data_IF_377365967245
#
_entry.id   IF_377365967245
#
_cell.length_a   1.000
_cell.length_b   1.000
_cell.length_c   1.000
_cell.angle_alpha   90.00
_cell.angle_beta   90.00
_cell.angle_gamma   90.00
#
_symmetry.space_group_name_H-M   'P 1'
#
loop_
_entity.id
_entity.type
_entity.pdbx_description
1 polymer ?
#
# COMPACT_ATOMS: atom_id res chain seq x y z
N UNK A 1 14.23 -15.16 1.43
CA UNK A 1 13.42 -14.30 2.75
C UNK A 1 13.65 -13.02 2.27
N UNK A 2 12.74 -11.78 2.54
CA UNK A 2 12.78 -10.46 2.41
C UNK A 2 12.21 -9.74 3.04
N UNK A 3 12.73 -8.83 3.56
CA UNK A 3 12.42 -7.53 4.36
C UNK A 3 11.40 -7.02 3.16
N UNK A 4 10.29 -6.76 3.24
CA UNK A 4 9.17 -6.36 1.88
C UNK A 4 9.86 -4.94 2.10
N UNK A 5 9.35 -4.11 3.29
CA UNK A 5 9.85 -2.71 3.05
C UNK A 5 10.84 -2.23 2.81
N UNK A 6 12.14 -3.22 2.73
CA UNK A 6 13.33 -2.68 2.15
C UNK A 6 13.17 -3.18 0.86
N UNK A 7 12.84 -3.80 0.19
CA UNK A 7 13.01 -4.41 -1.36
C UNK A 7 12.05 -3.18 -1.82
N UNK A 8 12.97 -2.43 -2.67
CA UNK A 8 12.46 -1.57 -3.57
C UNK A 8 12.67 -1.71 -5.20
N UNK A 9 11.83 -1.16 -6.46
CA UNK A 9 11.91 -1.10 -7.60
C UNK A 9 11.63 0.06 -7.98
N UNK A 10 12.19 0.82 -8.97
CA UNK A 10 12.28 2.34 -9.43
C UNK A 10 11.33 2.73 -9.14
N UNK A 11 9.47 1.76 -9.35
CA UNK A 11 7.98 2.22 -9.49
C UNK A 11 7.58 2.61 -8.11
N UNK A 12 8.57 1.91 -6.54
CA UNK A 12 8.49 1.82 -5.22
C UNK A 12 8.34 3.33 -4.65
N UNK A 13 7.02 3.54 -3.82
CA UNK A 13 7.18 4.87 -3.75
C UNK A 13 7.92 5.06 -2.20
N UNK A 14 9.35 5.07 -2.68
CA UNK A 14 10.14 4.97 -1.49
C UNK A 14 10.24 3.53 -0.23
N UNK A 15 9.60 2.70 -0.43
CA UNK A 15 9.10 1.41 0.49
C UNK A 15 8.77 0.63 -0.24
N UNK A 16 9.33 -0.78 -0.25
CA UNK A 16 8.32 -1.82 -0.90
C UNK A 16 7.33 -2.51 -0.96
N UNK A 17 6.43 -2.45 -1.84
CA UNK A 17 4.67 -2.82 -1.91
C UNK A 17 4.53 -4.17 -2.62
N UNK A 18 3.44 -3.74 -2.62
CA UNK A 18 2.76 -5.30 -3.05
C UNK A 18 2.51 -5.66 -4.68
N UNK A 19 3.12 -4.80 -5.20
CA UNK A 19 3.52 -4.83 -6.95
C UNK A 19 5.43 -5.33 -6.63
N UNK A 20 5.90 -4.89 -6.37
CA UNK A 20 7.31 -5.20 -5.77
C UNK A 20 7.36 -6.93 -5.22
N UNK A 21 6.35 -7.44 -4.22
CA UNK A 21 6.09 -8.41 -3.98
C UNK A 21 5.81 -9.38 -5.09
N UNK A 22 5.26 -8.99 -5.50
CA UNK A 22 4.51 -9.79 -7.21
C UNK A 22 5.78 -10.08 -7.68
N UNK A 23 6.57 -9.40 -8.09
CA UNK A 23 7.97 -9.23 -8.54
C UNK A 23 8.74 -10.18 -8.12
N UNK A 24 9.21 -9.96 -6.69
CA UNK A 24 9.97 -10.87 -6.19
C UNK A 24 9.63 -12.03 -6.56
N UNK A 25 8.26 -12.76 -5.76
CA UNK A 25 7.50 -13.89 -6.43
C UNK A 25 8.04 -14.64 -7.50
N UNK A 26 7.37 -13.88 -8.83
CA UNK A 26 7.86 -13.79 -10.41
C UNK A 26 9.02 -14.20 -10.45
N UNK A 27 10.00 -13.73 -10.30
CA UNK A 27 11.47 -13.71 -10.07
C UNK A 27 11.69 -14.66 -9.37
N UNK A 28 11.73 -15.35 -7.97
CA UNK A 28 12.54 -16.43 -7.08
C UNK A 28 11.72 -17.71 -7.77
N UNK A 29 10.26 -17.82 -8.34
CA UNK A 29 9.23 -18.84 -8.88
C UNK A 29 10.23 -19.24 -10.22
N UNK A 30 10.47 -18.35 -10.68
CA UNK A 30 10.95 -18.78 -12.01
C UNK A 30 12.74 -19.07 -12.12
N UNK A 31 13.41 -19.05 -11.16
CA UNK A 31 14.73 -19.58 -10.52
C UNK A 31 14.64 -20.65 -9.38
N UNK A 32 12.79 -21.39 -9.03
CA UNK A 32 12.78 -22.43 -8.37
C UNK A 32 12.94 -22.77 -7.06
N UNK A 33 12.02 -21.15 -6.53
CA UNK A 33 11.91 -21.16 -5.29
C UNK A 33 10.43 -21.43 -5.20
N UNK A 34 10.13 -22.43 -4.20
CA UNK A 34 8.56 -22.77 -3.66
C UNK A 34 7.78 -21.35 -3.28
N UNK A 35 8.62 -20.66 -2.07
CA UNK A 35 8.17 -19.96 -1.15
C UNK A 35 9.07 -18.88 -1.52
N UNK A 36 8.14 -17.39 -1.25
CA UNK A 36 8.89 -16.09 -0.37
C UNK A 36 8.71 -16.04 0.91
N UNK A 37 9.20 -15.90 1.86
CA UNK A 37 9.19 -15.89 2.94
C UNK A 37 9.24 -14.32 3.62
N UNK A 38 8.22 -13.28 3.96
CA UNK A 38 8.46 -11.76 4.43
C UNK A 38 8.06 -11.25 5.39
N UNK A 39 8.09 -10.33 5.88
CA UNK A 39 7.68 -9.42 7.24
C UNK A 39 6.20 -9.73 7.57
N UNK A 40 5.93 -9.63 8.58
CA UNK A 40 4.70 -8.98 8.98
C UNK A 40 3.96 -7.82 8.40
N UNK A 41 2.91 -7.86 7.54
CA UNK A 41 2.04 -6.75 6.83
C UNK A 41 0.97 -6.12 7.61
N UNK A 42 0.97 -6.48 8.91
CA UNK A 42 -0.05 -6.01 9.92
C UNK A 42 0.10 -4.59 10.29
N UNK A 43 -1.65 -4.22 10.35
CA UNK A 43 -1.17 -2.27 10.48
C UNK A 43 -0.17 -2.17 11.83
N UNK A 44 0.07 -0.81 11.09
CA UNK A 44 0.63 0.05 12.67
C UNK A 44 -0.18 1.50 12.79
N UNK A 45 0.22 2.51 13.31
CA UNK A 45 -0.48 3.36 13.44
C UNK A 45 -0.42 4.62 12.24
N UNK A 46 -1.66 4.97 11.68
CA UNK A 46 -1.84 5.62 10.12
C UNK A 46 -2.25 7.37 10.78
N UNK A 47 -2.10 7.55 11.97
CA UNK A 47 -2.04 9.11 11.88
C UNK A 47 -0.47 9.23 12.84
N UNK A 48 -0.04 10.33 12.94
CA UNK A 48 1.46 10.41 13.38
C UNK A 48 2.74 9.89 12.66
N UNK A 49 3.51 9.47 14.23
CA UNK A 49 4.38 8.55 13.49
C UNK A 49 3.90 6.88 13.77
N UNK A 50 4.31 6.68 12.62
CA UNK A 50 4.32 5.23 12.31
C UNK A 50 5.28 4.27 12.61
N UNK A 51 5.22 3.14 13.79
CA UNK A 51 6.06 2.04 14.28
C UNK A 51 6.54 1.39 13.14
N UNK A 52 8.34 1.63 13.49
CA UNK A 52 8.99 0.78 12.27
C UNK A 52 8.99 -0.28 12.70
N UNK A 53 8.65 -1.43 13.62
CA UNK A 53 9.04 -2.65 13.72
C UNK A 53 7.56 -3.42 13.50
N UNK A 54 7.65 -4.32 12.49
CA UNK A 54 6.60 -5.18 12.23
C UNK A 54 6.27 -5.96 12.92
N UNK A 55 6.46 -5.97 14.04
CA UNK A 55 6.24 -7.09 15.20
C UNK A 55 5.34 -6.61 16.36
N UNK A 56 5.66 -4.76 16.59
CA UNK A 56 4.63 -4.00 17.35
C UNK A 56 3.46 -3.27 16.50
N UNK A 57 2.54 -3.99 15.72
CA UNK A 57 1.49 -3.60 15.22
C UNK A 57 0.46 -3.06 16.47
N UNK A 58 -0.63 -2.35 15.69
CA UNK A 58 -1.63 -2.13 16.56
C UNK A 58 -2.40 -2.89 16.50
N UNK A 59 -2.98 -4.30 15.23
CA UNK A 59 -3.54 -4.97 15.40
C UNK A 59 -2.68 -6.39 13.80
N UNK A 60 -3.16 -7.26 14.60
CA UNK A 60 -2.69 -8.75 13.92
C UNK A 60 -3.63 -9.14 13.11
N UNK A 61 -4.82 -8.74 12.37
CA UNK A 61 -5.78 -8.95 12.09
C UNK A 61 -5.97 -7.94 10.36
N UNK A 62 -5.81 -6.76 10.74
CA UNK A 62 -5.49 -5.59 9.43
C UNK A 62 -4.22 -5.61 8.71
N UNK A 63 -4.37 -5.02 7.64
CA UNK A 63 -3.08 -4.75 6.87
C UNK A 63 -2.78 -3.44 6.64
N UNK A 64 -1.06 -3.46 7.05
CA UNK A 64 -0.79 -1.69 6.88
C UNK A 64 -1.02 -1.46 5.21
N UNK A 65 -1.61 -0.58 4.95
CA UNK A 65 -2.06 0.62 3.81
C UNK A 65 -0.55 1.03 3.03
N UNK A 66 0.40 1.44 4.02
CA UNK A 66 1.61 1.63 3.27
C UNK A 66 2.26 0.48 2.01
N UNK A 67 1.69 -0.49 2.12
CA UNK A 67 2.17 -1.38 1.30
C UNK A 67 1.22 -1.83 -0.23
N UNK A 68 0.22 -0.63 -0.34
CA UNK A 68 -0.27 -0.66 -1.22
C UNK A 68 0.08 0.48 -2.30
N UNK A 69 0.30 -0.02 -3.48
CA UNK A 69 1.05 0.96 -4.36
C UNK A 69 -0.17 1.46 -5.52
N UNK A 70 -0.51 3.07 -4.93
CA UNK A 70 -1.66 3.99 -5.67
C UNK A 70 -2.05 3.63 -6.62
N UNK A 71 -1.16 3.42 -8.38
CA UNK A 71 -1.14 3.41 -9.28
C UNK A 71 -1.73 2.24 -9.55
N UNK A 72 -1.74 1.20 -8.88
CA UNK A 72 -1.93 0.03 -9.39
C UNK A 72 -3.92 -0.32 -9.17
N UNK A 73 -4.39 0.77 -8.24
CA UNK A 73 -5.82 0.63 -8.13
C UNK A 73 -6.71 1.03 -9.53
N UNK A 74 -7.61 -0.38 -10.12
CA UNK A 74 -8.02 -0.08 -10.93
C UNK A 74 -9.32 1.20 -11.49
N UNK A 75 -8.95 2.28 -10.14
CA UNK A 75 -10.48 3.10 -10.77
C UNK A 75 -8.99 4.49 -11.53
N UNK A 76 -7.63 4.63 -11.05
CA UNK A 76 -6.43 5.01 -11.31
C UNK A 76 -7.02 5.08 -13.25
N UNK A 77 -7.01 3.69 -13.64
CA UNK A 77 -7.32 3.97 -15.25
C UNK A 77 -8.34 4.70 -15.91
N UNK A 78 -9.35 5.05 -14.95
CA UNK A 78 -10.47 6.07 -15.52
C UNK A 78 -10.63 7.42 -14.95
N UNK A 79 -9.69 7.39 -13.88
CA UNK A 79 -10.15 8.72 -13.44
C UNK A 79 -10.01 10.07 -14.14
N UNK A 80 -10.55 11.15 -14.24
CA UNK A 80 -10.12 12.08 -14.40
C UNK A 80 -8.82 13.06 -14.50
N UNK A 81 -8.18 13.24 -15.62
CA UNK A 81 -6.64 13.44 -15.92
C UNK A 81 -6.37 14.04 -14.73
N UNK A 82 -6.58 15.11 -14.82
CA UNK A 82 -6.23 16.66 -13.24
C UNK A 82 -6.34 15.84 -11.97
N UNK A 83 -6.65 14.74 -11.74
CA UNK A 83 -6.94 13.40 -10.77
C UNK A 83 -5.75 13.17 -10.79
N UNK A 84 -5.65 12.22 -12.08
CA UNK A 84 -4.38 11.64 -12.58
C UNK A 84 -3.09 12.29 -12.15
N UNK A 85 -2.95 13.53 -12.96
CA UNK A 85 -1.79 14.49 -12.46
C UNK A 85 -1.47 14.39 -10.85
N UNK A 86 -2.75 14.63 -10.20
CA UNK A 86 -2.12 14.34 -8.84
C UNK A 86 -1.22 13.26 -8.22
N UNK A 87 -1.97 12.09 -8.69
CA UNK A 87 -1.62 10.88 -8.03
C UNK A 87 -0.06 10.80 -8.54
N UNK A 88 0.48 11.12 -9.85
CA UNK A 88 1.22 11.08 -10.74
C UNK A 88 2.19 11.80 -9.54
N UNK A 89 2.32 13.13 -9.66
CA UNK A 89 2.93 13.87 -8.90
C UNK A 89 3.52 14.13 -7.42
N UNK A 90 2.19 13.26 -6.83
CA UNK A 90 2.57 12.61 -5.45
C UNK A 90 3.56 11.29 -5.18
N UNK A 91 3.81 10.77 -6.17
CA UNK A 91 4.89 9.96 -6.17
C UNK A 91 6.05 10.17 -6.96
N UNK A 92 6.02 11.21 -7.47
CA UNK A 92 7.31 11.42 -8.03
C UNK A 92 8.95 11.22 -7.07
N UNK A 93 8.60 12.38 -5.84
CA UNK A 93 9.62 12.31 -5.06
C UNK A 93 10.01 11.32 -4.26
N UNK A 94 8.81 10.39 -3.96
CA UNK A 94 9.14 8.99 -3.52
C UNK A 94 9.92 7.99 -3.90
N UNK A 95 9.59 7.91 -5.59
CA UNK A 95 9.87 7.16 -6.44
C UNK A 95 11.65 7.13 -6.93
N UNK A 96 11.59 8.74 -7.25
CA UNK A 96 13.45 8.77 -6.77
C UNK A 96 14.01 8.44 -5.64
N UNK A 97 13.08 8.70 -3.82
CA UNK A 97 13.56 8.52 -3.11
C UNK A 97 14.43 6.38 -3.20
N UNK A 98 13.17 5.82 -3.42
CA UNK A 98 13.50 4.12 -3.98
C UNK A 98 14.97 4.06 -4.85
N UNK A 99 15.52 4.89 -5.56
CA UNK A 99 17.14 4.72 -6.01
C UNK A 99 17.71 5.28 -5.39
N UNK A 100 17.68 5.24 -4.54
CA UNK A 100 18.72 6.01 -3.37
C UNK A 100 18.81 4.80 -2.16
N UNK A 101 20.07 4.64 -1.46
CA UNK A 101 20.73 3.88 -0.35
C UNK A 101 20.15 4.54 0.95
N UNK A 102 18.97 5.15 1.39
CA UNK A 102 19.07 5.82 2.43
C UNK A 102 17.68 5.20 3.33
N UNK A 103 18.05 5.59 4.49
CA UNK A 103 16.86 5.05 5.64
C UNK A 103 15.60 5.22 4.92
N UNK A 104 14.57 4.23 5.22
CA UNK A 104 13.37 4.60 4.82
C UNK A 104 12.34 5.38 5.91
N UNK A 105 12.47 6.79 5.43
CA UNK A 105 10.99 7.53 6.31
C UNK A 105 9.33 7.24 5.48
N UNK A 106 9.11 6.08 6.66
CA UNK A 106 8.10 5.91 6.65
C UNK A 106 6.73 6.78 7.01
N UNK A 107 7.17 8.17 7.65
CA UNK A 107 6.09 8.71 7.59
C UNK A 107 6.19 9.77 6.46
N UNK A 108 6.87 10.16 5.91
CA UNK A 108 6.66 10.83 4.32
C UNK A 108 6.18 10.06 3.64
N UNK A 109 6.60 8.65 3.53
CA UNK A 109 6.12 8.61 2.18
C UNK A 109 4.27 7.65 2.39
N UNK A 110 3.97 7.46 3.81
CA UNK A 110 2.58 7.14 4.30
C UNK A 110 2.16 8.34 3.87
N UNK A 111 2.38 9.49 4.09
CA UNK A 111 1.56 10.82 3.83
C UNK A 111 1.39 10.85 2.17
N UNK A 112 2.31 10.35 2.02
CA UNK A 112 2.40 11.13 -0.14
C UNK A 112 1.61 9.71 -0.37
N UNK A 113 1.51 8.45 -0.10
CA UNK A 113 0.34 7.51 -0.18
C UNK A 113 -0.94 7.89 0.05
N UNK A 114 -1.25 8.24 1.20
CA UNK A 114 -2.41 8.70 1.92
C UNK A 114 -3.11 9.73 1.08
N UNK A 115 -2.24 11.10 0.71
CA UNK A 115 -2.98 12.11 -0.30
C UNK A 115 -3.69 11.74 -1.42
N UNK A 116 -2.68 10.71 -2.12
CA UNK A 116 -2.92 9.99 -2.94
C UNK A 116 -4.06 8.96 -3.18
N UNK A 117 -4.26 8.00 -2.10
CA UNK A 117 -5.21 7.54 -2.00
C UNK A 117 -6.47 7.90 -1.48
N UNK A 118 -6.60 8.98 -0.85
CA UNK A 118 -7.42 9.68 -0.64
C UNK A 118 -8.48 10.47 -2.44
N UNK A 119 -7.74 10.84 -3.14
CA UNK A 119 -7.86 11.51 -4.30
C UNK A 119 -8.60 10.19 -5.00
N UNK A 120 -8.17 8.99 -5.09
CA UNK A 120 -8.97 7.67 -5.85
C UNK A 120 -9.67 7.20 -5.44
N UNK A 121 -10.14 7.48 -3.88
CA UNK A 121 -11.03 7.21 -3.10
C UNK A 121 -12.27 7.72 -3.80
N UNK A 122 -12.20 9.24 -3.71
CA UNK A 122 -13.39 10.09 -4.47
C UNK A 122 -13.68 9.57 -5.75
N UNK A 123 -13.12 9.00 -6.48
CA UNK A 123 -12.87 8.57 -8.14
C UNK A 123 -14.41 7.09 -8.13
N UNK A 124 -15.81 7.22 -9.06
CA UNK A 124 -16.53 6.29 -8.59
C UNK A 124 -16.20 4.74 -8.70
N UNK A 125 -16.75 4.26 -8.56
CA UNK A 125 -16.54 2.32 -8.49
C UNK A 125 -17.42 2.07 -9.86
N UNK A 126 -16.99 1.19 -10.88
CA UNK A 126 -17.87 0.71 -11.86
C UNK A 126 -18.95 -0.38 -10.68
N UNK A 127 -20.11 -0.75 -10.65
CA UNK A 127 -20.93 -1.31 -10.13
C UNK A 127 -20.22 -2.74 -9.99
N UNK A 128 -19.96 -3.44 -10.29
CA UNK A 128 -18.93 -4.49 -10.23
C UNK A 128 -18.12 -4.42 -8.93
N UNK A 129 -16.92 -3.39 -8.95
CA UNK A 129 -16.11 -2.95 -8.15
C UNK A 129 -16.89 -2.18 -6.77
N UNK A 130 -18.18 -1.59 -6.95
CA UNK A 130 -18.80 -1.39 -5.82
C UNK A 130 -19.17 -2.42 -4.94
N UNK A 131 -19.97 -3.65 -5.96
CA UNK A 131 -20.41 -4.75 -5.41
C UNK A 131 -19.17 -5.68 -4.87
N UNK A 132 -17.73 -5.99 -5.32
CA UNK A 132 -16.37 -6.52 -4.32
C UNK A 132 -16.47 -5.89 -3.19
N UNK A 133 -16.37 -4.30 -3.54
CA UNK A 133 -15.91 -3.64 -2.06
C UNK A 133 -17.00 -3.84 -0.77
N UNK A 134 -18.26 -4.04 -1.10
CA UNK A 134 -19.33 -3.73 -0.19
C UNK A 134 -19.26 -5.87 0.07
N UNK A 135 -18.72 -6.35 -0.76
CA UNK A 135 -19.32 -8.11 -0.36
C UNK A 135 -17.79 -8.16 0.72
N UNK A 136 -16.89 -7.23 0.95
CA UNK A 136 -15.57 -7.43 1.71
C UNK A 136 -15.77 -6.75 2.69
N UNK A 137 -16.80 -5.78 2.78
CA UNK A 137 -17.21 -4.81 3.65
C UNK A 137 -18.16 -5.65 4.65
N UNK A 138 -19.19 -6.79 4.28
CA UNK A 138 -19.68 -7.44 4.73
C UNK A 138 -19.18 -8.65 5.08
N UNK A 139 -18.59 -9.04 4.66
CA UNK A 139 -18.00 -10.02 5.38
C UNK A 139 -16.48 -10.40 6.51
N UNK A 140 -16.15 -8.68 6.39
CA UNK A 140 -14.74 -8.64 7.74
C UNK A 140 -16.05 -8.17 8.84
N UNK A 141 -16.94 -7.75 8.67
CA UNK A 141 -18.26 -7.64 9.61
C UNK A 141 -17.53 -6.26 10.55
N UNK A 142 -18.02 -6.11 11.90
CA UNK A 142 -17.97 -5.02 12.56
C UNK A 142 -16.54 -4.70 13.02
N UNK A 143 -16.00 -6.31 13.10
CA UNK A 143 -13.96 -5.59 13.52
C UNK A 143 -13.82 -4.49 12.52
N UNK A 144 -13.92 -5.08 11.00
CA UNK A 144 -13.24 -3.96 10.18
C UNK A 144 -14.00 -2.34 10.37
N UNK A 145 -15.60 -2.03 11.09
CA UNK A 145 -15.82 -1.14 11.01
C UNK A 145 -15.66 -0.14 12.34
N UNK A 146 -15.31 -1.36 13.62
CA UNK A 146 -14.40 -0.80 14.69
C UNK A 146 -12.90 -0.10 14.55
N UNK A 147 -12.37 -1.08 13.93
CA UNK A 147 -10.52 -0.99 13.16
C UNK A 147 -10.74 0.91 12.83
N UNK A 148 -11.77 0.71 11.25
CA UNK A 148 -11.91 1.78 10.39
C UNK A 148 -12.19 3.54 11.52
N UNK A 149 -13.07 2.98 12.26
CA UNK A 149 -13.39 3.96 13.06
C UNK A 149 -12.05 4.40 14.10
N UNK A 150 -11.50 3.58 14.75
CA UNK A 150 -10.41 3.68 15.53
C UNK A 150 -9.27 4.67 15.05
N UNK A 151 -8.83 4.56 13.29
CA UNK A 151 -7.85 4.82 12.63
C UNK A 151 -8.76 6.61 12.22
N UNK A 152 -10.17 6.59 12.47
CA UNK A 152 -10.58 7.83 11.61
C UNK A 152 -10.27 9.13 12.59
#
# INVERSE_FOLDING_TARGET
MAQLYSVRSPDSWGIGDTADLKELCSTFGALGGDFVLINPLHAAELVGHMTPSPYLPVTRRFFNPIYIRPEDIREVAYMPPEQRALVAWAGEEPKAASLRNEIIDRDAYWEKKRQALEVIFRVPRSLARQRDFQSFRNGEGQGLEDFAFWCA
#
